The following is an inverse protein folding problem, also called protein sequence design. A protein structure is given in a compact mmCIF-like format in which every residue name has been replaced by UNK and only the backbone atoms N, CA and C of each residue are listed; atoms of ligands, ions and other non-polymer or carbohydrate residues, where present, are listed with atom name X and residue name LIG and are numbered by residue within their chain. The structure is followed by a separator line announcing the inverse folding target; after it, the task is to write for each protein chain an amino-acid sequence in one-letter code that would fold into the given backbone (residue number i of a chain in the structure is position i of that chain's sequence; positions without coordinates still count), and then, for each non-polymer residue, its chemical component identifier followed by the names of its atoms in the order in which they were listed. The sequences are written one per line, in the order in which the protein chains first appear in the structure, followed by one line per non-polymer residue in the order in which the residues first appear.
data_IF_411320267214
#
_entry.id   IF_411320267214
#
_cell.length_a   1.000
_cell.length_b   1.000
_cell.length_c   1.000
_cell.angle_alpha   90.00
_cell.angle_beta   90.00
_cell.angle_gamma   90.00
#
_symmetry.space_group_name_H-M   'P 1'
#
loop_
_entity.id
_entity.type
_entity.pdbx_description
1 polymer ?
#
# COMPACT_ATOMS: atom_id res chain seq x y z
N UNK A 1 -32.91 -49.03 -12.76
CA UNK A 1 -31.45 -48.36 -12.94
C UNK A 1 -31.21 -47.23 -11.76
N UNK A 2 -30.51 -47.12 -10.70
CA UNK A 2 -30.73 -46.76 -9.70
C UNK A 2 -29.62 -45.37 -10.25
N UNK A 3 -29.53 -44.00 -10.34
CA UNK A 3 -28.80 -43.22 -10.20
C UNK A 3 -27.99 -43.06 -9.23
N UNK A 4 -27.07 -43.56 -8.46
CA UNK A 4 -26.34 -43.20 -7.27
C UNK A 4 -26.02 -41.80 -7.58
N UNK A 5 -26.40 -40.65 -7.04
CA UNK A 5 -25.56 -39.30 -7.31
C UNK A 5 -24.64 -39.72 -6.20
N UNK A 6 -23.68 -39.59 -6.79
CA UNK A 6 -22.11 -38.93 -5.38
C UNK A 6 -22.48 -37.91 -5.36
N UNK A 7 -23.20 -37.94 -3.55
CA UNK A 7 -22.21 -36.54 -3.45
C UNK A 7 -21.24 -36.54 -2.95
N UNK A 8 -20.52 -35.81 -3.73
CA UNK A 8 -19.04 -35.06 -3.43
C UNK A 8 -18.85 -34.40 -2.47
N UNK A 9 -18.60 -34.65 -1.46
CA UNK A 9 -18.20 -33.90 0.06
C UNK A 9 -17.24 -32.70 -0.62
N UNK A 10 -17.88 -31.85 -1.00
CA UNK A 10 -17.45 -30.80 -1.62
C UNK A 10 -16.67 -30.03 -0.53
N UNK A 11 -15.27 -30.01 -0.12
CA UNK A 11 -14.44 -29.75 0.66
C UNK A 11 -13.98 -28.29 0.17
N UNK A 12 -14.38 -27.00 1.10
CA UNK A 12 -13.49 -25.78 0.34
C UNK A 12 -12.40 -25.93 0.41
N UNK A 13 -11.67 -24.94 -0.83
CA UNK A 13 -10.50 -24.68 -0.89
C UNK A 13 -10.30 -23.81 0.64
N UNK A 14 -9.24 -23.41 1.73
CA UNK A 14 -9.38 -22.76 2.85
C UNK A 14 -7.71 -22.20 2.92
N UNK A 15 -8.05 -20.69 2.39
CA UNK A 15 -6.60 -19.51 2.11
C UNK A 15 -6.74 -19.09 3.85
N UNK A 16 -5.32 -18.95 3.76
CA UNK A 16 -5.20 -18.13 5.45
C UNK A 16 -4.08 -16.78 4.87
N UNK A 17 -4.34 -16.07 5.41
CA UNK A 17 -3.68 -14.80 5.14
C UNK A 17 -2.83 -14.58 6.51
N UNK A 18 -1.70 -13.68 6.49
CA UNK A 18 -0.72 -13.01 7.71
C UNK A 18 -2.01 -11.99 7.85
N UNK A 19 -2.53 -11.43 8.67
CA UNK A 19 -3.31 -10.42 9.39
C UNK A 19 -2.92 -9.54 10.04
N UNK A 20 -1.92 -10.26 10.77
CA UNK A 20 -1.06 -9.02 11.41
C UNK A 20 -1.13 -7.48 11.26
N UNK A 21 -0.64 -7.01 9.81
CA UNK A 21 -1.01 -5.57 9.29
C UNK A 21 -2.38 -5.30 9.20
N UNK A 22 -3.60 -6.10 8.91
CA UNK A 22 -4.40 -5.52 9.06
C UNK A 22 -5.00 -5.15 10.24
N UNK A 23 -4.40 -5.97 11.42
CA UNK A 23 -5.21 -5.79 12.61
C UNK A 23 -4.14 -4.14 13.70
N UNK A 24 -3.09 -3.46 13.14
CA UNK A 24 -1.99 -3.28 13.34
C UNK A 24 -1.07 -2.09 13.23
N UNK A 25 -1.59 -1.94 11.51
CA UNK A 25 -0.45 -0.96 10.52
C UNK A 25 -2.20 -0.01 10.03
N UNK A 26 -1.86 1.12 10.57
CA UNK A 26 -3.38 2.55 9.31
C UNK A 26 -2.37 2.66 8.32
N UNK A 27 -1.46 2.54 8.45
CA UNK A 27 -0.22 2.66 6.49
C UNK A 27 -0.32 1.83 5.41
N UNK A 28 0.32 2.22 4.56
CA UNK A 28 0.03 1.51 3.17
C UNK A 28 -0.21 0.39 3.30
N UNK A 29 0.68 -0.66 3.70
CA UNK A 29 1.05 -1.78 4.13
C UNK A 29 -0.62 -2.43 4.44
N UNK A 30 -1.05 -1.76 5.71
CA UNK A 30 -2.38 -2.04 6.12
C UNK A 30 -3.56 -1.55 5.44
N UNK A 31 -3.45 -0.60 4.56
CA UNK A 31 -4.44 -0.16 3.83
C UNK A 31 -4.21 -1.48 2.88
N UNK A 32 -3.62 -1.99 2.19
CA UNK A 32 -3.44 -2.67 0.93
C UNK A 32 -3.78 -4.16 1.27
N UNK A 33 -3.51 -4.41 2.68
CA UNK A 33 -3.82 -5.87 3.00
C UNK A 33 -5.21 -5.77 3.21
N UNK A 34 -5.81 -5.01 4.15
CA UNK A 34 -7.27 -4.68 4.11
C UNK A 34 -7.91 -4.15 2.70
N UNK A 35 -7.88 -3.47 1.76
CA UNK A 35 -8.30 -3.11 0.77
C UNK A 35 -8.67 -4.97 -0.14
N UNK A 36 -7.76 -5.36 -0.12
CA UNK A 36 -7.14 -6.54 -0.70
C UNK A 36 -8.02 -7.59 -0.78
N UNK A 37 -8.04 -8.28 0.85
CA UNK A 37 -9.26 -9.28 1.33
C UNK A 37 -10.42 -8.62 1.58
N UNK A 38 -10.79 -7.49 1.61
CA UNK A 38 -12.23 -6.80 1.26
C UNK A 38 -12.65 -6.84 -0.20
N UNK A 39 -11.69 -7.18 -1.05
CA UNK A 39 -11.99 -7.18 -2.43
C UNK A 39 -12.00 -8.89 -3.21
N UNK A 40 -11.22 -9.49 -2.03
CA UNK A 40 -11.50 -11.11 -2.31
C UNK A 40 -12.70 -11.80 -1.58
N UNK A 41 -13.03 -11.33 -0.20
CA UNK A 41 -15.01 -11.18 -0.22
C UNK A 41 -15.94 -10.78 -1.07
N UNK A 42 -15.63 -10.34 -1.74
CA UNK A 42 -16.76 -9.74 -2.49
C UNK A 42 -16.79 -10.61 -3.73
N UNK A 43 -15.53 -11.25 -4.09
CA UNK A 43 -15.53 -12.04 -5.67
C UNK A 43 -15.28 -13.83 -4.86
N UNK A 44 -15.33 -13.85 -3.59
CA UNK A 44 -14.78 -15.00 -2.99
C UNK A 44 -15.82 -16.45 -3.53
N UNK A 45 -15.36 -17.46 -4.30
CA UNK A 45 -16.27 -18.52 -4.84
C UNK A 45 -16.75 -19.41 -3.49
N UNK A 46 -17.86 -19.33 -3.70
CA UNK A 46 -18.71 -20.58 -2.20
C UNK A 46 -18.00 -21.31 -2.19
N UNK A 47 -17.24 -22.25 -2.83
CA UNK A 47 -16.29 -23.22 -2.56
C UNK A 47 -15.00 -23.00 -1.74
N UNK A 48 -14.80 -21.36 -1.39
CA UNK A 48 -13.35 -21.40 -0.80
C UNK A 48 -13.54 -20.71 0.66
N UNK A 49 -12.84 -20.57 1.72
CA UNK A 49 -12.96 -20.25 2.97
C UNK A 49 -11.47 -19.25 3.45
N UNK A 50 -12.12 -18.01 3.51
CA UNK A 50 -11.00 -17.19 4.15
C UNK A 50 -10.93 -16.97 5.27
N UNK A 51 -9.55 -17.39 6.09
CA UNK A 51 -9.28 -17.17 7.47
C UNK A 51 -8.23 -16.43 7.77
N UNK A 52 -8.18 -15.24 8.78
CA UNK A 52 -7.35 -14.82 8.77
C UNK A 52 -6.68 -14.57 10.05
N UNK A 53 -5.18 -14.75 10.05
CA UNK A 53 -4.20 -15.54 11.21
C UNK A 53 -3.74 -13.92 11.90
N UNK A 54 -4.08 -13.45 12.76
CA UNK A 54 -3.76 -12.09 13.84
C UNK A 54 -2.74 -12.65 14.82
N UNK A 55 -2.21 -12.08 15.50
CA UNK A 55 -1.42 -12.26 16.53
C UNK A 55 -2.01 -12.09 17.99
N UNK A 56 -3.10 -11.29 17.70
CA UNK A 56 -4.10 -10.56 18.97
C UNK A 56 -5.08 -9.92 17.47
N UNK A 57 -6.18 -9.79 18.60
CA UNK A 57 -7.35 -8.81 18.25
C UNK A 57 -6.57 -7.45 17.41
N UNK A 58 -5.53 -6.80 17.97
CA UNK A 58 -5.06 -5.26 17.15
C UNK A 58 -5.99 -4.37 17.60
N UNK A 59 -5.93 -2.89 17.00
CA UNK A 59 -6.70 -1.91 17.28
C UNK A 59 -8.17 -2.10 16.44
N UNK A 60 -9.40 -1.99 17.38
CA UNK A 60 -10.54 -2.46 16.81
C UNK A 60 -11.01 -1.52 15.61
N UNK A 61 -10.81 -0.02 15.56
CA UNK A 61 -11.04 0.48 14.13
C UNK A 61 -10.30 0.37 13.26
N UNK A 62 -8.87 -0.65 12.99
CA UNK A 62 -8.67 -1.40 11.69
C UNK A 62 -9.49 -2.57 11.66
N UNK A 63 -9.78 -3.49 12.43
CA UNK A 63 -10.23 -4.70 12.29
C UNK A 63 -11.59 -4.71 11.65
N UNK A 64 -12.33 -3.83 12.17
CA UNK A 64 -13.58 -3.57 11.88
C UNK A 64 -14.04 -2.52 10.54
N UNK A 65 -12.82 -2.36 10.02
CA UNK A 65 -12.69 -2.51 8.14
C UNK A 65 -12.72 -3.19 7.61
N UNK A 66 -12.28 -4.55 7.90
CA UNK A 66 -12.91 -5.73 7.48
C UNK A 66 -13.95 -6.22 7.26
N UNK A 67 -14.73 -6.71 5.98
CA UNK A 67 -16.04 -6.93 6.00
C UNK A 67 -16.37 -8.50 6.37
N UNK A 68 -17.97 -8.62 6.78
CA UNK A 68 -18.13 -10.40 7.01
C UNK A 68 -17.68 -10.93 5.89
N UNK A 69 -17.30 -12.49 6.07
CA UNK A 69 -17.31 -13.57 5.49
C UNK A 69 -15.82 -14.13 5.41
N UNK A 70 -15.28 -13.68 6.93
CA UNK A 70 -13.92 -14.26 6.49
C UNK A 70 -14.15 -15.08 8.18
N UNK A 71 -13.13 -15.90 8.59
CA UNK A 71 -12.73 -16.53 10.20
C UNK A 71 -11.88 -15.98 10.34
N UNK A 72 -11.71 -15.52 11.63
CA UNK A 72 -10.60 -14.96 12.54
C UNK A 72 -10.10 -16.02 12.92
N UNK A 73 -8.71 -15.98 13.33
CA UNK A 73 -7.86 -17.04 13.70
C UNK A 73 -6.49 -16.55 14.46
N UNK A 74 -6.44 -16.93 15.88
CA UNK A 74 -5.95 -16.76 16.62
C UNK A 74 -4.71 -17.79 17.62
N UNK A 75 -3.89 -17.11 18.02
CA UNK A 75 -2.80 -18.63 18.61
C UNK A 75 -3.55 -18.76 20.12
N UNK A 76 -3.94 -20.17 20.07
CA UNK A 76 -4.49 -20.67 21.37
C UNK A 76 -3.75 -20.55 22.58
N UNK A 77 -4.44 -20.18 23.59
CA UNK A 77 -3.51 -19.96 24.66
C UNK A 77 -2.98 -21.21 25.67
N UNK A 78 -2.06 -21.50 25.21
CA UNK A 78 -1.45 -22.49 25.69
C UNK A 78 -1.17 -22.87 26.81
N UNK A 79 -1.36 -21.46 28.06
CA UNK A 79 -1.12 -21.61 29.51
C UNK A 79 -1.41 -20.47 29.87
N UNK A 80 -1.41 -20.03 30.91
CA UNK A 80 -1.24 -18.60 31.74
C UNK A 80 -0.02 -17.93 31.39
N UNK A 81 1.56 -19.09 31.12
CA UNK A 81 2.58 -18.75 30.76
C UNK A 81 2.62 -17.99 29.55
N UNK A 82 1.46 -18.26 28.28
CA UNK A 82 1.50 -17.12 27.36
C UNK A 82 1.71 -15.79 27.45
N UNK A 83 0.32 -15.70 28.05
CA UNK A 83 0.24 -14.14 28.62
C UNK A 83 1.09 -13.06 29.22
N UNK A 84 2.25 -14.33 30.14
CA UNK A 84 3.34 -13.28 30.61
C UNK A 84 4.25 -13.15 29.54
N UNK A 85 4.82 -14.18 28.70
CA UNK A 85 5.32 -14.24 27.76
C UNK A 85 5.44 -13.89 26.24
N UNK A 86 4.36 -13.38 26.50
CA UNK A 86 3.25 -12.62 25.11
C UNK A 86 4.02 -11.51 24.04
N UNK A 87 5.26 -10.46 24.47
CA UNK A 87 6.38 -10.31 23.77
C UNK A 87 6.59 -11.03 22.73
N UNK A 88 7.90 -12.12 23.38
CA UNK A 88 8.11 -12.92 22.58
C UNK A 88 7.66 -14.28 21.79
N UNK A 89 6.38 -14.79 22.36
CA UNK A 89 5.36 -15.94 22.01
C UNK A 89 4.64 -15.15 20.89
N UNK A 90 4.24 -14.01 20.13
CA UNK A 90 3.58 -13.48 19.49
C UNK A 90 4.66 -13.37 18.20
N UNK A 91 5.85 -13.09 17.30
CA UNK A 91 6.64 -13.49 16.88
C UNK A 91 6.79 -14.31 16.71
N UNK A 92 6.96 -15.45 17.78
CA UNK A 92 7.52 -16.85 17.54
C UNK A 92 6.28 -17.54 17.08
N UNK A 93 5.05 -17.57 17.45
CA UNK A 93 4.09 -18.23 16.90
C UNK A 93 3.79 -17.92 15.21
N UNK A 94 3.89 -15.97 14.56
CA UNK A 94 3.81 -15.97 13.51
C UNK A 94 4.83 -16.35 12.39
N UNK A 95 6.07 -16.70 12.83
CA UNK A 95 7.43 -17.77 12.04
C UNK A 95 7.58 -18.72 12.17
N UNK A 96 7.02 -19.58 13.34
CA UNK A 96 6.84 -21.11 13.35
C UNK A 96 5.38 -21.70 13.82
N UNK A 97 4.99 -21.34 14.99
CA UNK A 97 4.27 -21.68 15.49
C UNK A 97 2.90 -21.48 14.76
N UNK A 98 2.81 -20.68 14.12
CA UNK A 98 1.22 -20.78 12.92
C UNK A 98 1.33 -21.91 12.65
N UNK A 99 2.35 -22.82 11.78
CA UNK A 99 1.84 -23.24 10.43
C UNK A 99 1.47 -25.05 11.42
N UNK A 100 1.35 -24.80 12.93
CA UNK A 100 0.40 -26.43 12.94
C UNK A 100 -1.06 -26.00 12.74
N UNK A 101 -1.11 -24.37 13.29
CA UNK A 101 -2.60 -24.06 13.41
C UNK A 101 -3.23 -24.31 11.51
N UNK A 102 -2.33 -23.50 10.80
CA UNK A 102 -2.87 -23.89 9.55
C UNK A 102 -3.15 -25.26 9.00
N UNK A 103 -2.15 -26.18 9.67
CA UNK A 103 -2.66 -27.49 9.58
C UNK A 103 -3.43 -28.26 9.49
N UNK A 104 -3.98 -28.04 11.05
CA UNK A 104 -5.38 -28.40 11.77
C UNK A 104 -6.33 -27.82 11.08
N UNK A 105 -6.29 -26.55 10.85
CA UNK A 105 -7.32 -26.01 9.96
C UNK A 105 -7.76 -26.32 8.57
N UNK A 106 -6.88 -27.08 8.15
CA UNK A 106 -6.84 -27.96 6.65
C UNK A 106 -6.40 -26.44 5.45
N UNK A 107 -5.54 -25.48 6.16
CA UNK A 107 -5.00 -24.56 5.04
C UNK A 107 -4.28 -25.00 3.88
N UNK A 108 -4.98 -24.93 2.52
CA UNK A 108 -4.12 -25.68 1.14
C UNK A 108 -3.07 -24.15 1.07
N UNK A 109 -3.30 -22.59 0.68
CA UNK A 109 -2.46 -21.76 0.74
C UNK A 109 -2.42 -20.60 1.51
N UNK A 110 -1.19 -20.29 2.17
CA UNK A 110 -1.47 -19.33 2.61
C UNK A 110 -0.79 -18.13 2.23
N UNK A 111 -1.08 -16.85 2.49
CA UNK A 111 -0.71 -15.42 1.50
C UNK A 111 -0.37 -14.80 3.17
N UNK A 112 1.08 -14.20 2.87
CA UNK A 112 1.33 -13.14 3.48
C UNK A 112 1.68 -11.60 2.90
N UNK A 113 1.24 -11.47 3.26
CA UNK A 113 0.65 -9.99 2.55
C UNK A 113 1.78 -8.92 2.72
N UNK A 114 2.83 -8.94 3.31
CA UNK A 114 3.73 -7.97 3.87
C UNK A 114 5.29 -8.61 3.83
N UNK A 115 5.45 -9.28 2.65
CA UNK A 115 6.80 -9.59 2.70
C UNK A 115 7.06 -10.89 3.69
N UNK A 116 6.29 -11.44 4.28
CA UNK A 116 6.75 -12.28 5.25
C UNK A 116 6.19 -13.95 4.63
N UNK A 117 6.56 -14.74 4.84
CA UNK A 117 6.01 -16.24 5.37
C UNK A 117 6.75 -17.30 6.56
N UNK A 118 6.02 -17.53 7.21
CA UNK A 118 6.32 -18.57 8.48
C UNK A 118 7.31 -19.70 7.84
N UNK A 119 8.29 -20.10 8.54
CA UNK A 119 9.03 -21.18 8.35
C UNK A 119 8.31 -22.83 8.55
N UNK A 120 8.72 -23.53 7.76
CA UNK A 120 7.92 -24.75 7.72
C UNK A 120 6.89 -24.92 6.53
N UNK A 121 6.13 -23.90 6.34
CA UNK A 121 5.39 -24.02 4.80
C UNK A 121 5.31 -25.41 3.91
N UNK A 122 6.53 -25.66 3.29
CA UNK A 122 6.80 -26.28 2.17
C UNK A 122 6.85 -27.81 3.06
N UNK A 123 7.21 -27.59 4.27
CA UNK A 123 7.05 -29.12 4.64
C UNK A 123 6.24 -29.56 5.10
N UNK A 124 5.25 -28.86 5.79
CA UNK A 124 3.71 -28.83 6.17
C UNK A 124 2.74 -29.28 4.23
N UNK A 125 3.06 -28.96 3.83
CA UNK A 125 2.48 -29.38 2.28
C UNK A 125 1.60 -28.34 1.73
N UNK A 126 2.18 -26.83 2.70
CA UNK A 126 0.88 -25.89 2.41
C UNK A 126 1.79 -25.11 1.55
N UNK A 127 0.79 -24.10 0.55
CA UNK A 127 1.55 -23.58 -0.77
C UNK A 127 1.48 -21.71 -0.15
N UNK A 128 2.84 -21.41 -0.04
CA UNK A 128 2.81 -20.07 -0.07
C UNK A 128 2.95 -19.30 -1.20
N UNK A 129 2.40 -18.24 -0.91
CA UNK A 129 2.07 -16.96 -1.54
C UNK A 129 2.74 -15.37 -1.01
N UNK A 130 3.20 -14.91 -1.44
CA UNK A 130 4.09 -13.64 -0.58
C UNK A 130 3.83 -12.60 -1.20
N UNK A 131 3.19 -11.44 -0.86
CA UNK A 131 3.66 -10.27 -1.40
C UNK A 131 4.54 -9.32 -1.32
N UNK A 132 5.84 -8.82 -2.00
CA UNK A 132 7.00 -8.03 -1.75
C UNK A 132 6.74 -6.69 -2.07
N UNK A 133 6.39 -5.45 -1.49
CA UNK A 133 5.99 -4.43 -1.72
C UNK A 133 7.43 -3.14 -2.08
N UNK A 134 8.39 -3.69 -1.38
CA UNK A 134 9.85 -3.23 -1.92
C UNK A 134 10.96 -3.93 -1.61
N UNK A 135 12.25 -3.62 -2.06
CA UNK A 135 13.42 -4.21 -1.29
C UNK A 135 14.28 -2.91 -1.54
N UNK A 136 13.53 -1.78 -0.71
CA UNK A 136 14.51 -0.37 -0.97
C UNK A 136 15.45 -0.97 0.27
N UNK A 137 15.67 -1.68 1.41
CA UNK A 137 16.59 -2.16 2.04
C UNK A 137 17.79 -2.62 1.73
N UNK A 138 17.57 -3.26 0.58
CA UNK A 138 18.25 -4.10 -0.21
C UNK A 138 19.23 -2.72 -1.41
N UNK A 139 18.62 -2.61 -2.09
CA UNK A 139 18.93 -1.06 -3.11
C UNK A 139 19.65 -0.30 -2.51
N UNK A 140 19.20 0.26 -1.28
CA UNK A 140 18.92 1.68 -0.72
C UNK A 140 19.80 1.58 0.84
N UNK A 141 20.86 0.49 1.15
CA UNK A 141 20.76 0.32 2.62
C UNK A 141 21.52 1.13 3.17
N UNK A 142 22.00 2.37 2.34
CA UNK A 142 22.80 3.64 3.27
C UNK A 142 20.88 4.46 4.32
N UNK A 143 19.72 4.07 3.53
CA UNK A 143 18.93 4.76 4.46
C UNK A 143 18.19 3.78 5.43
N UNK A 144 18.80 2.99 6.03
CA UNK A 144 18.49 2.31 6.80
C UNK A 144 19.80 1.70 7.95
N UNK A 145 19.52 1.28 9.25
CA UNK A 145 19.94 0.78 10.15
C UNK A 145 21.16 -0.77 9.60
N UNK A 146 22.61 -0.99 9.96
CA UNK A 146 23.29 -2.05 9.32
C UNK A 146 22.78 -3.43 9.59
N UNK A 147 21.77 -3.40 10.91
CA UNK A 147 21.87 -4.29 11.36
C UNK A 147 19.80 -4.77 11.21
N UNK A 148 19.47 -3.70 11.23
CA UNK A 148 18.31 -3.88 10.50
C UNK A 148 18.73 -4.45 9.30
N UNK A 149 19.19 -4.23 7.78
CA UNK A 149 19.20 -4.38 6.63
C UNK A 149 19.84 -5.77 6.86
N UNK A 150 20.87 -6.70 7.50
CA UNK A 150 20.83 -7.67 7.50
C UNK A 150 19.95 -8.53 8.11
N UNK A 151 19.14 -8.11 8.73
CA UNK A 151 17.70 -8.85 9.77
C UNK A 151 17.25 -8.87 8.54
N UNK A 152 16.50 -7.94 7.55
CA UNK A 152 15.62 -7.96 6.55
C UNK A 152 16.20 -8.88 5.75
N UNK A 153 17.43 -9.10 5.35
CA UNK A 153 17.64 -9.66 4.15
C UNK A 153 17.57 -11.46 4.54
N UNK A 154 18.21 -11.76 5.58
CA UNK A 154 18.17 -13.08 6.17
C UNK A 154 16.30 -13.49 6.46
N UNK A 155 15.55 -12.29 6.36
CA UNK A 155 14.04 -12.62 6.53
C UNK A 155 13.14 -13.26 5.06
N UNK A 156 13.92 -12.42 4.09
CA UNK A 156 13.63 -12.33 2.82
C UNK A 156 14.49 -13.91 1.81
N UNK A 157 15.14 -14.01 2.37
CA UNK A 157 15.49 -15.14 2.15
C UNK A 157 14.85 -16.57 2.54
N UNK A 158 14.69 -16.40 3.77
CA UNK A 158 13.53 -17.15 4.10
C UNK A 158 12.52 -17.45 3.52
N UNK A 159 11.74 -16.27 3.59
CA UNK A 159 10.59 -16.11 2.73
C UNK A 159 10.55 -17.04 1.49
N UNK A 160 12.01 -16.21 0.84
CA UNK A 160 11.71 -17.05 -1.01
C UNK A 160 11.80 -18.57 -0.74
N UNK A 161 12.20 -19.06 0.29
CA UNK A 161 12.84 -20.83 0.41
C UNK A 161 11.25 -21.72 0.49
N UNK A 162 10.34 -20.44 1.56
CA UNK A 162 8.74 -21.36 1.58
C UNK A 162 7.92 -20.60 0.39
N UNK A 163 8.31 -19.51 -0.61
CA UNK A 163 7.27 -18.79 -1.29
C UNK A 163 6.98 -20.13 -2.23
N UNK A 164 5.53 -20.46 -2.61
CA UNK A 164 5.83 -21.09 -4.06
C UNK A 164 5.35 -20.08 -4.83
N UNK A 165 4.72 -19.33 -4.88
CA UNK A 165 4.55 -18.45 -5.62
C UNK A 165 4.88 -16.59 -5.07
N UNK A 166 5.19 -15.51 -5.63
CA UNK A 166 5.40 -14.72 -4.96
C UNK A 166 4.84 -13.37 -6.37
N UNK A 167 4.17 -12.62 -5.52
CA UNK A 167 3.37 -11.26 -5.88
C UNK A 167 4.41 -10.14 -5.93
N UNK A 168 4.62 -9.65 -7.07
CA UNK A 168 5.37 -8.21 -7.00
C UNK A 168 4.58 -7.11 -7.34
N UNK A 169 4.66 -6.26 -6.80
CA UNK A 169 3.33 -5.02 -6.54
C UNK A 169 3.93 -3.85 -7.98
N UNK A 170 4.77 -4.50 -8.49
CA UNK A 170 5.52 -3.55 -9.66
C UNK A 170 6.58 -3.81 -10.75
N UNK A 171 6.80 -3.55 -11.62
CA UNK A 171 7.81 -4.13 -12.95
C UNK A 171 9.20 -4.06 -11.78
N UNK A 172 9.39 -2.82 -11.17
CA UNK A 172 10.30 -1.97 -10.27
C UNK A 172 10.74 -3.33 -9.14
N UNK A 173 9.26 -3.63 -8.38
CA UNK A 173 9.99 -4.45 -7.54
C UNK A 173 10.18 -5.53 -7.74
N UNK A 174 9.34 -6.39 -9.22
CA UNK A 174 10.00 -8.02 -9.82
C UNK A 174 11.05 -7.58 -10.14
N UNK A 175 11.60 -6.63 -10.74
CA UNK A 175 13.38 -6.67 -11.13
C UNK A 175 14.54 -7.07 -9.56
N UNK A 176 13.62 -6.30 -8.79
CA UNK A 176 14.55 -5.93 -7.45
C UNK A 176 14.57 -7.36 -6.94
N UNK A 177 13.40 -8.70 -6.77
CA UNK A 177 13.35 -9.72 -6.59
C UNK A 177 13.65 -10.48 -7.23
N UNK A 178 14.15 -10.29 -8.46
CA UNK A 178 14.87 -11.27 -9.62
C UNK A 178 16.55 -10.48 -9.05
N UNK A 179 17.05 -9.75 -9.05
CA UNK A 179 18.17 -9.37 -8.55
C UNK A 179 18.22 -9.88 -7.72
N UNK A 180 18.33 -9.52 -6.58
CA UNK A 180 18.41 -9.37 -4.67
C UNK A 180 18.27 -10.92 -4.45
N UNK A 181 16.92 -11.70 -4.96
CA UNK A 181 16.50 -12.83 -4.60
C UNK A 181 16.94 -14.26 -5.27
N UNK A 182 17.55 -13.82 -6.32
CA UNK A 182 17.94 -14.90 -7.13
C UNK A 182 16.86 -15.54 -7.99
N UNK A 183 15.72 -15.19 -7.70
CA UNK A 183 14.45 -16.12 -8.04
C UNK A 183 14.09 -16.20 -9.81
N UNK A 184 13.90 -17.31 -10.51
CA UNK A 184 12.94 -17.56 -11.82
C UNK A 184 12.10 -16.72 -11.78
N UNK A 185 11.84 -15.88 -12.75
CA UNK A 185 11.04 -15.18 -12.86
C UNK A 185 9.49 -15.89 -13.40
N UNK A 186 9.46 -16.98 -13.71
CA UNK A 186 8.11 -18.02 -13.82
C UNK A 186 7.88 -17.94 -11.72
N UNK A 187 8.38 -17.67 -11.49
CA UNK A 187 8.15 -17.45 -9.90
C UNK A 187 6.94 -16.60 -9.82
N UNK A 188 7.39 -15.37 -10.14
CA UNK A 188 6.97 -13.92 -9.94
C UNK A 188 6.18 -14.07 -10.57
N UNK A 189 4.56 -13.58 -10.10
CA UNK A 189 3.77 -12.56 -10.49
C UNK A 189 3.59 -11.35 -10.56
N UNK A 190 3.36 -10.46 -11.83
CA UNK A 190 3.16 -8.85 -11.76
C UNK A 190 1.48 -8.58 -11.13
N UNK A 191 1.44 -8.39 -9.61
CA UNK A 191 -0.51 -8.05 -9.72
C UNK A 191 -0.03 -6.83 -9.19
N UNK A 192 -0.74 -5.67 -9.00
CA UNK A 192 -0.46 -4.20 -8.96
C UNK A 192 -1.08 -3.75 -8.03
N UNK A 193 -0.94 -2.72 -7.20
CA UNK A 193 -1.38 -2.91 -5.78
C UNK A 193 -3.02 -1.79 -6.24
N UNK A 194 -3.82 -2.30 -5.47
CA UNK A 194 -5.43 -1.30 -5.90
C UNK A 194 -5.38 -0.30 -4.74
N UNK A 195 -6.38 0.65 -4.90
CA UNK A 195 -6.18 1.88 -3.95
C UNK A 195 -7.75 1.99 -3.35
N UNK A 196 -7.88 2.27 -2.52
CA UNK A 196 -8.80 2.93 -1.59
C UNK A 196 -10.03 3.49 -2.22
N UNK A 197 -11.33 3.07 -3.01
CA UNK A 197 -12.22 3.36 -3.15
C UNK A 197 -12.80 4.66 -2.62
N UNK A 198 -12.33 5.10 -1.50
CA UNK A 198 -12.83 6.37 -1.05
C UNK A 198 -11.89 7.27 -1.41
N UNK A 199 -11.12 6.93 -2.30
CA UNK A 199 -10.97 7.79 -3.28
C UNK A 199 -11.42 8.05 -4.56
N UNK A 200 -12.18 7.42 -5.11
CA UNK A 200 -12.78 7.60 -6.52
C UNK A 200 -14.28 9.10 -6.48
N UNK A 201 -14.16 9.63 -7.37
CA UNK A 201 -14.47 11.31 -7.30
C UNK A 201 -16.12 11.07 -6.72
N UNK A 202 -16.55 9.90 -7.11
CA UNK A 202 -18.13 9.79 -6.88
C UNK A 202 -18.26 9.21 -5.53
N UNK A 203 -17.44 8.87 -4.59
CA UNK A 203 -17.89 8.53 -3.19
C UNK A 203 -18.68 9.89 -2.56
N UNK A 204 -19.49 9.84 -2.48
CA UNK A 204 -20.81 10.39 -1.63
C UNK A 204 -19.83 10.22 -0.19
N UNK A 205 -19.55 11.38 0.53
CA UNK A 205 -19.74 11.26 2.17
C UNK A 205 -20.53 10.63 2.44
N UNK A 206 -19.90 9.07 2.91
CA UNK A 206 -20.96 8.84 3.96
C UNK A 206 -21.59 10.08 5.40
N UNK A 207 -23.04 10.38 5.22
CA UNK A 207 -23.09 11.35 6.76
C UNK A 207 -23.01 10.99 7.78
N UNK A 208 -21.61 11.35 7.74
CA UNK A 208 -20.81 11.54 9.51
C UNK A 208 -20.98 13.09 9.44
N UNK A 209 -22.08 13.84 10.44
CA UNK A 209 -22.03 15.18 10.77
C UNK A 209 -20.73 15.54 11.60
N UNK A 210 -19.70 15.81 11.03
CA UNK A 210 -18.55 15.89 11.66
C UNK A 210 -19.04 18.04 11.58
N UNK A 211 -19.22 18.19 12.77
CA UNK A 211 -19.34 19.33 13.03
C UNK A 211 -18.60 20.96 12.56
N UNK A 212 -19.13 21.19 11.55
CA UNK A 212 -17.99 22.14 10.77
C UNK A 212 -17.60 23.29 10.97
N UNK A 213 -17.60 23.80 12.12
CA UNK A 213 -17.01 25.37 13.26
C UNK A 213 -15.29 24.88 13.77
N UNK A 214 -14.98 23.83 13.57
CA UNK A 214 -13.57 23.66 14.07
C UNK A 214 -12.62 22.58 13.40
N UNK A 215 -12.69 22.70 12.51
CA UNK A 215 -10.79 22.12 11.76
C UNK A 215 -10.25 23.20 11.24
N UNK A 216 -9.07 23.03 11.35
CA UNK A 216 -8.21 24.02 11.10
C UNK A 216 -7.90 24.05 9.39
N UNK A 217 -8.27 22.72 8.84
CA UNK A 217 -8.34 22.76 7.10
C UNK A 217 -9.59 24.00 6.99
N UNK A 218 -10.41 23.88 7.66
CA UNK A 218 -11.51 25.31 7.08
C UNK A 218 -11.05 26.53 6.92
N UNK A 219 -10.14 26.60 7.89
CA UNK A 219 -9.20 27.78 7.78
C UNK A 219 -8.26 27.99 7.05
N UNK A 220 -7.56 26.71 6.42
CA UNK A 220 -6.61 26.74 5.22
C UNK A 220 -7.08 26.66 4.18
N UNK A 221 -8.19 25.85 3.98
CA UNK A 221 -8.74 25.94 2.78
C UNK A 221 -9.45 27.42 2.12
N UNK A 222 -9.87 28.66 3.20
CA UNK A 222 -10.03 29.90 3.22
C UNK A 222 -9.39 30.64 2.80
N UNK A 223 -8.11 30.39 3.26
CA UNK A 223 -6.58 31.18 3.55
C UNK A 223 -5.80 30.73 2.15
N UNK A 224 -5.77 29.48 1.56
CA UNK A 224 -4.76 29.09 0.63
C UNK A 224 -6.23 28.91 -0.63
N UNK A 225 -5.70 30.31 -1.52
CA UNK A 225 -6.20 30.32 -2.63
C UNK A 225 -5.74 28.89 -4.07
N UNK A 226 -4.56 28.71 -4.24
CA UNK A 226 -3.94 27.99 -4.94
C UNK A 226 -2.46 27.09 -3.94
N UNK A 227 -2.70 25.92 -4.17
CA UNK A 227 -1.84 25.00 -3.85
C UNK A 227 -1.44 23.88 -4.66
N UNK A 228 -0.61 23.32 -4.91
CA UNK A 228 0.06 22.09 -4.62
C UNK A 228 0.31 21.05 -3.66
N UNK A 229 -0.11 19.94 -3.75
CA UNK A 229 -0.57 18.94 -2.38
C UNK A 229 0.73 17.73 -2.80
N UNK A 230 1.12 17.34 -1.77
CA UNK A 230 2.24 16.22 -1.75
C UNK A 230 1.78 15.55 -0.37
N UNK A 231 1.15 13.95 -0.16
CA UNK A 231 0.91 12.67 0.75
C UNK A 231 2.43 11.71 0.99
N UNK A 232 2.54 11.72 2.08
CA UNK A 232 3.46 10.45 2.70
C UNK A 232 3.88 11.08 3.50
N UNK A 233 4.84 10.00 4.15
CA UNK A 233 5.38 10.51 5.22
C UNK A 233 6.60 10.73 4.99
N UNK A 234 7.06 12.61 6.21
CA UNK A 234 8.10 13.07 5.51
C UNK A 234 9.27 12.66 6.14
N UNK A 235 9.81 11.80 5.21
CA UNK A 235 11.76 11.21 5.56
C UNK A 235 12.50 11.67 4.40
N UNK A 236 13.28 11.23 4.55
CA UNK A 236 14.33 11.85 3.75
C UNK A 236 14.08 10.89 2.42
N UNK A 237 13.97 9.69 2.06
CA UNK A 237 13.48 9.34 0.86
C UNK A 237 12.73 9.76 0.14
N UNK A 238 11.56 10.15 0.59
CA UNK A 238 10.55 11.18 0.25
C UNK A 238 10.70 12.23 -0.55
N UNK A 239 12.28 12.72 -0.10
CA UNK A 239 12.57 14.26 -0.62
C UNK A 239 11.56 15.26 -0.87
N UNK A 240 10.91 15.55 0.32
CA UNK A 240 10.25 16.92 -0.06
C UNK A 240 10.97 18.25 0.05
N UNK A 241 12.00 18.08 0.45
CA UNK A 241 13.06 19.38 0.24
C UNK A 241 13.31 19.45 -1.19
N UNK A 242 13.41 18.87 -2.27
CA UNK A 242 12.97 18.90 -3.41
C UNK A 242 11.88 20.10 -4.50
N UNK A 243 10.48 19.51 -3.91
CA UNK A 243 9.28 20.28 -3.77
C UNK A 243 9.18 21.37 -3.16
N UNK A 244 10.13 21.77 -1.79
CA UNK A 244 10.12 22.85 -0.99
C UNK A 244 10.85 23.88 -1.87
N UNK A 245 12.04 23.77 -2.19
CA UNK A 245 13.06 25.01 -3.13
C UNK A 245 12.21 25.03 -4.53
N UNK A 246 11.72 24.12 -5.34
CA UNK A 246 10.86 24.57 -6.01
C UNK A 246 10.21 25.46 -6.07
N UNK A 247 9.24 25.75 -4.68
CA UNK A 247 8.56 27.11 -4.69
C UNK A 247 9.06 28.73 -5.19
N UNK A 248 10.59 28.34 -5.10
CA UNK A 248 11.64 29.71 -5.26
C UNK A 248 11.24 30.32 -6.83
N UNK A 249 10.77 29.01 -7.88
CA UNK A 249 10.36 29.05 -8.80
C UNK A 249 9.18 29.28 -9.54
N UNK A 250 8.33 28.84 -8.25
CA UNK A 250 6.96 28.93 -8.82
C UNK A 250 5.99 30.67 -8.34
N UNK A 251 5.27 30.65 -9.18
CA UNK A 251 4.53 32.00 -8.76
C UNK A 251 3.97 32.34 -7.28
N UNK A 252 4.18 33.58 -6.61
CA UNK A 252 4.01 33.47 -5.53
C UNK A 252 3.02 33.10 -4.59
N UNK A 253 2.19 33.26 -5.51
CA UNK A 253 0.44 32.92 -5.09
C UNK A 253 0.84 31.33 -4.69
N UNK A 254 1.54 30.55 -5.16
CA UNK A 254 1.33 28.98 -5.11
C UNK A 254 1.82 28.41 -3.66
N UNK A 255 1.51 27.46 -3.07
CA UNK A 255 1.73 26.86 -1.86
C UNK A 255 2.04 26.08 -2.26
N UNK A 256 2.85 25.03 -0.87
CA UNK A 256 2.86 23.80 -0.92
C UNK A 256 2.51 22.76 -0.29
N UNK A 257 1.09 22.66 -0.03
CA UNK A 257 0.43 21.66 1.51
C UNK A 257 1.11 20.21 1.35
N UNK A 258 1.74 19.74 2.42
CA UNK A 258 2.59 18.53 2.52
C UNK A 258 1.41 17.99 3.74
N UNK A 259 1.70 16.64 3.70
CA UNK A 259 0.16 15.94 4.73
C UNK A 259 0.98 14.46 5.12
N UNK A 260 1.22 14.00 5.92
CA UNK A 260 1.67 12.64 6.08
C UNK A 260 2.10 13.31 7.95
N UNK A 261 2.55 11.96 8.45
CA UNK A 261 3.82 11.66 9.49
C UNK A 261 4.93 12.52 9.47
N UNK A 262 5.11 13.47 10.13
CA UNK A 262 6.79 13.87 10.25
C UNK A 262 7.78 12.91 11.41
N UNK A 263 9.22 12.83 10.33
CA UNK A 263 10.10 12.55 11.06
C UNK A 263 11.19 13.70 11.22
N UNK A 264 12.13 13.19 12.39
CA UNK A 264 12.84 14.16 12.67
C UNK A 264 13.69 15.05 11.09
N UNK A 265 13.61 14.10 10.01
CA UNK A 265 13.62 14.77 8.38
C UNK A 265 12.64 16.27 8.36
N UNK A 266 11.67 16.34 9.00
CA UNK A 266 10.99 17.63 9.13
C UNK A 266 11.75 18.25 9.45
N UNK A 267 12.53 18.40 10.43
CA UNK A 267 13.65 19.41 11.36
C UNK A 267 14.75 19.91 9.90
N UNK A 268 15.27 19.44 9.21
CA UNK A 268 15.57 19.40 8.62
C UNK A 268 15.50 20.23 6.82
N UNK A 269 14.28 20.48 6.85
CA UNK A 269 13.39 20.65 5.75
C UNK A 269 13.64 22.54 5.35
N UNK A 270 14.12 22.85 4.13
CA UNK A 270 14.42 24.44 3.94
C UNK A 270 13.07 25.32 4.75
N UNK A 271 13.27 26.12 5.60
CA UNK A 271 12.22 26.66 5.34
C UNK A 271 11.59 27.93 4.66
N UNK A 272 10.48 27.74 4.23
CA UNK A 272 9.82 28.40 3.37
C UNK A 272 8.33 28.85 3.73
N UNK A 273 8.19 30.36 3.68
CA UNK A 273 6.36 30.65 3.73
C UNK A 273 5.57 30.16 3.27
N UNK A 274 5.43 29.54 1.77
CA UNK A 274 4.99 29.47 1.33
C UNK A 274 4.70 27.21 2.03
N UNK A 275 5.43 27.08 2.11
CA UNK A 275 5.26 25.59 2.84
C UNK A 275 4.51 25.31 4.40
N UNK A 276 3.55 24.63 3.85
CA UNK A 276 1.98 23.81 5.11
C UNK A 276 2.81 22.51 5.15
N UNK A 277 3.22 22.12 6.38
CA UNK A 277 3.27 20.63 6.69
C UNK A 277 2.11 20.55 7.64
N UNK A 278 1.42 19.67 7.29
CA UNK A 278 0.35 18.74 7.88
C UNK A 278 0.71 17.70 8.71
N UNK A 279 -0.37 17.68 9.95
CA UNK A 279 -0.38 15.58 10.50
C UNK A 279 -0.67 14.65 9.53
N UNK A 280 -1.05 13.61 9.99
CA UNK A 280 -1.64 12.81 9.54
C UNK A 280 -3.42 12.88 9.50
N UNK A 281 -4.33 13.02 8.69
CA UNK A 281 -5.45 13.58 8.36
C UNK A 281 -6.66 12.74 8.39
N UNK A 282 -7.67 12.25 8.82
CA UNK A 282 -9.21 11.63 8.37
C UNK A 282 -9.38 11.62 6.98
N UNK A 283 -9.68 10.83 6.20
CA UNK A 283 -9.89 10.31 4.68
C UNK A 283 -10.10 11.73 3.96
N UNK A 284 -11.62 11.95 4.49
CA UNK A 284 -12.82 12.55 4.49
C UNK A 284 -12.27 14.69 4.60
N UNK A 285 -10.98 14.64 5.31
CA UNK A 285 -10.26 15.94 5.45
C UNK A 285 -9.22 16.23 4.21
N UNK A 286 -8.56 14.48 3.90
CA UNK A 286 -7.63 14.31 2.71
C UNK A 286 -7.49 14.55 1.40
N UNK A 287 -9.33 13.92 1.59
CA UNK A 287 -9.95 14.01 0.04
C UNK A 287 -10.16 15.49 -0.63
N UNK A 288 -10.63 15.77 0.50
CA UNK A 288 -10.83 17.41 0.43
C UNK A 288 -9.71 18.47 -0.35
N UNK A 289 -8.50 18.10 0.40
CA UNK A 289 -7.23 18.67 0.50
C UNK A 289 -7.13 18.08 -1.24
N UNK A 290 -6.92 17.01 -1.78
CA UNK A 290 -7.13 16.41 -3.03
C UNK A 290 -7.93 17.65 -4.24
N UNK A 291 -9.40 17.60 -3.85
CA UNK A 291 -9.89 18.08 -4.39
C UNK A 291 -9.72 19.77 -4.70
N UNK A 292 -9.01 20.28 -3.75
CA UNK A 292 -9.04 21.82 -3.87
C UNK A 292 -7.41 22.06 -4.42
N UNK A 293 -6.49 21.36 -4.61
CA UNK A 293 -5.50 21.16 -5.31
C UNK A 293 -5.62 21.55 -6.47
N UNK A 294 -4.42 22.29 -7.37
CA UNK A 294 -3.96 22.30 -8.87
C UNK A 294 -3.17 21.25 -9.54
N UNK A 295 -2.56 20.74 -8.48
CA UNK A 295 -1.51 19.69 -9.04
C UNK A 295 -0.80 18.55 -7.55
N UNK A 296 -0.82 17.74 -8.04
CA UNK A 296 0.13 16.17 -6.99
C UNK A 296 1.55 16.43 -7.35
N UNK A 297 2.56 16.37 -6.20
CA UNK A 297 3.57 16.19 -6.67
C UNK A 297 4.41 15.59 -5.38
N UNK A 298 5.13 14.67 -6.21
CA UNK A 298 5.52 13.17 -5.77
C UNK A 298 7.01 12.96 -5.89
N UNK A 299 8.10 13.91 -4.89
CA UNK A 299 8.93 14.04 -5.10
C UNK A 299 10.16 12.66 -4.89
N UNK A 300 9.81 11.89 -4.57
CA UNK A 300 10.51 10.36 -3.74
C UNK A 300 11.51 10.17 -4.71
N UNK A 301 12.52 9.37 -4.25
CA UNK A 301 13.18 9.25 -4.87
C UNK A 301 12.91 7.88 -5.24
N UNK A 302 13.25 6.80 -4.47
CA UNK A 302 12.67 5.45 -4.78
C UNK A 302 11.47 4.97 -4.11
N UNK A 303 10.47 4.40 -4.29
CA UNK A 303 9.22 3.84 -3.76
C UNK A 303 9.18 2.37 -4.36
N UNK A 304 8.45 1.13 -3.64
CA UNK A 304 7.35 0.23 -4.07
C UNK A 304 6.71 0.50 -5.23
N UNK A 305 5.57 1.11 -5.34
CA UNK A 305 4.80 1.24 -6.25
C UNK A 305 4.67 3.11 -6.23
N UNK A 306 3.46 3.35 -5.72
CA UNK A 306 2.72 4.93 -5.62
C UNK A 306 1.71 5.01 -5.57
N UNK A 307 0.82 4.69 -4.62
CA UNK A 307 -0.61 4.98 -4.26
C UNK A 307 -1.15 6.10 -4.65
N UNK A 308 -0.58 7.18 -3.71
CA UNK A 308 -0.74 8.40 -3.21
C UNK A 308 -0.81 9.21 -5.08
N UNK A 309 0.14 8.78 -6.11
CA UNK A 309 -0.52 9.06 -7.19
C UNK A 309 -1.31 8.48 -8.00
N UNK A 310 -1.75 7.51 -7.81
CA UNK A 310 -3.17 7.06 -8.16
C UNK A 310 -4.09 7.75 -7.68
N UNK A 311 -4.27 8.14 -6.66
CA UNK A 311 -5.30 8.86 -5.39
C UNK A 311 -5.25 10.18 -5.95
N UNK A 312 -4.39 10.54 -6.31
CA UNK A 312 -4.44 11.97 -6.75
C UNK A 312 -4.92 12.00 -8.58
N UNK A 313 -4.84 11.05 -9.36
CA UNK A 313 -5.37 10.86 -10.73
C UNK A 313 -6.68 10.87 -10.39
N UNK A 314 -7.17 9.94 -9.75
CA UNK A 314 -8.44 9.85 -9.49
C UNK A 314 -9.30 11.05 -8.65
N UNK A 315 -8.45 11.55 -8.11
CA UNK A 315 -9.31 12.91 -7.88
C UNK A 315 -9.22 13.85 -8.74
N UNK A 316 -8.82 13.54 -10.26
CA UNK A 316 -8.77 14.54 -11.40
C UNK A 316 -7.14 15.50 -11.32
N UNK A 317 -6.42 15.36 -10.47
CA UNK A 317 -5.32 15.76 -10.19
C UNK A 317 -4.26 15.52 -11.39
N UNK A 318 -3.51 16.56 -12.32
CA UNK A 318 -2.25 16.21 -13.03
C UNK A 318 -0.97 16.18 -11.38
N UNK A 319 -0.30 15.33 -12.32
CA UNK A 319 1.05 14.63 -11.13
C UNK A 319 2.26 15.09 -11.85
N UNK A 320 3.34 15.52 -11.18
CA UNK A 320 4.71 15.91 -11.12
C UNK A 320 4.97 14.61 -10.09
N UNK A 321 6.41 14.04 -10.54
CA UNK A 321 6.76 13.17 -9.44
C UNK A 321 8.32 13.00 -10.24
N UNK A 322 9.18 12.31 -9.37
CA UNK A 322 10.34 11.83 -9.87
C UNK A 322 10.52 11.07 -10.78
N UNK A 323 11.95 10.35 -11.75
CA UNK A 323 11.97 9.61 -12.17
C UNK A 323 12.91 8.24 -11.49
N UNK A 324 13.05 7.45 -12.00
CA UNK A 324 14.18 6.23 -11.53
C UNK A 324 13.71 5.53 -10.78
N UNK A 325 12.33 5.19 -10.11
CA UNK A 325 11.68 4.09 -9.39
C UNK A 325 10.20 3.73 -10.39
N UNK A 326 9.34 3.07 -9.44
CA UNK A 326 8.19 2.75 -10.07
C UNK A 326 6.63 3.81 -10.21
N UNK A 327 7.91 5.24 -9.92
CA UNK A 327 6.54 6.03 -10.11
C UNK A 327 6.28 5.95 -11.41
N UNK A 328 6.71 5.70 -12.53
CA UNK A 328 6.07 5.62 -14.09
C UNK A 328 5.19 4.73 -14.47
N UNK A 329 5.10 3.92 -13.82
CA UNK A 329 4.31 2.75 -13.68
C UNK A 329 3.10 3.23 -13.03
N UNK A 330 2.76 3.69 -11.65
CA UNK A 330 1.74 4.40 -10.72
C UNK A 330 1.05 5.57 -11.54
N UNK A 331 2.11 6.39 -12.23
CA UNK A 331 1.35 7.65 -13.03
C UNK A 331 0.94 7.47 -14.38
N UNK A 332 1.65 6.43 -14.91
CA UNK A 332 1.17 6.73 -16.54
C UNK A 332 2.14 7.33 -17.40
N UNK A 333 2.16 7.35 -19.11
CA UNK A 333 2.54 8.10 -19.89
C UNK A 333 2.15 9.67 -19.33
N UNK A 334 1.29 10.44 -19.06
CA UNK A 334 0.47 11.74 -18.77
C UNK A 334 0.82 12.14 -17.36
N UNK A 335 1.70 11.84 -17.18
CA UNK A 335 2.36 12.50 -15.67
C UNK A 335 3.54 12.91 -15.95
N UNK A 336 3.94 14.10 -15.66
CA UNK A 336 5.54 14.75 -15.70
C UNK A 336 6.81 13.99 -14.45
N UNK A 337 7.83 13.10 -15.36
CA UNK A 337 8.90 12.93 -14.45
C UNK A 337 9.76 14.12 -14.21
N UNK A 338 10.25 13.72 -13.39
CA UNK A 338 11.95 14.73 -13.29
C UNK A 338 13.20 13.91 -12.38
N UNK A 339 14.21 14.54 -12.82
CA UNK A 339 15.31 14.33 -11.81
C UNK A 339 15.34 14.73 -10.49
N UNK A 340 15.38 13.62 -9.46
CA UNK A 340 15.05 13.67 -7.96
C UNK A 340 16.27 15.35 -7.48
N UNK A 341 17.05 15.74 -7.82
CA UNK A 341 17.99 16.77 -7.43
C UNK A 341 17.68 18.20 -8.93
N UNK A 342 16.89 17.81 -9.39
CA UNK A 342 16.37 19.07 -10.10
C UNK A 342 15.73 19.76 -9.61
N UNK A 343 15.27 20.75 -8.90
CA UNK A 343 14.58 21.85 -8.30
C UNK A 343 14.07 22.79 -9.63
N UNK A 344 14.46 23.39 -10.46
CA UNK A 344 14.03 24.14 -11.45
C UNK A 344 13.29 23.09 -12.28
N UNK A 345 13.96 21.98 -12.73
CA UNK A 345 12.92 21.18 -13.71
C UNK A 345 11.32 20.68 -13.12
N UNK A 346 11.69 20.25 -11.92
CA UNK A 346 10.13 20.36 -10.86
C UNK A 346 9.70 21.36 -10.73
N UNK A 347 9.96 22.94 -10.66
CA UNK A 347 9.36 23.66 -10.76
C UNK A 347 8.40 24.15 -12.33
N UNK A 348 9.16 23.55 -13.38
CA UNK A 348 8.93 23.90 -14.82
C UNK A 348 7.67 23.15 -15.07
N UNK A 349 7.60 21.48 -14.84
CA UNK A 349 7.10 20.75 -14.82
C UNK A 349 5.39 20.62 -13.69
N UNK A 350 5.60 21.49 -12.83
CA UNK A 350 4.54 21.95 -11.95
C UNK A 350 3.82 23.20 -12.59
N UNK A 351 4.79 24.25 -13.51
CA UNK A 351 3.83 25.45 -14.10
C UNK A 351 3.03 24.80 -14.98
N UNK A 352 3.34 23.56 -16.11
CA UNK A 352 2.94 22.94 -17.07
C UNK A 352 1.72 22.61 -17.03
N UNK A 353 1.46 22.26 -15.34
CA UNK A 353 -0.01 21.69 -15.08
C UNK A 353 -0.65 22.10 -14.45
N UNK A 354 -0.33 23.04 -13.63
CA UNK A 354 -0.95 24.44 -13.11
C UNK A 354 -2.57 24.79 -13.81
N UNK A 355 -3.03 25.32 -12.87
CA UNK A 355 -4.81 25.52 -13.97
C UNK A 355 -4.54 26.77 -14.64
N UNK A 356 -5.30 26.50 -16.07
CA UNK A 356 -4.99 27.23 -17.27
C UNK A 356 -4.12 27.04 -18.08
N UNK A 357 -3.25 25.96 -17.74
CA UNK A 357 -1.97 25.41 -18.69
C UNK A 357 -2.72 24.59 -20.10
N UNK A 358 -1.99 24.77 -20.95
CA UNK A 358 -2.42 23.82 -22.23
C UNK A 358 -2.65 22.58 -21.91
N UNK A 359 -3.60 21.71 -22.25
CA UNK A 359 -3.94 20.04 -22.56
C UNK A 359 -3.51 19.72 -21.37
N UNK A 360 -3.82 20.78 -19.99
CA UNK A 360 -4.29 20.19 -18.69
C UNK A 360 -5.45 19.05 -18.48
N UNK A 361 -6.80 19.30 -18.71
CA UNK A 361 -7.89 18.40 -19.14
C UNK A 361 -8.15 17.53 -19.68
N UNK A 362 -6.65 17.54 -20.86
CA UNK A 362 -6.79 16.33 -21.45
C UNK A 362 -5.88 15.37 -21.00
N UNK A 363 -5.27 15.68 -20.35
CA UNK A 363 -3.56 14.75 -19.71
C UNK A 363 -4.32 14.23 -18.06
N UNK A 364 -5.31 14.81 -17.59
CA UNK A 364 -5.97 14.45 -16.95
C UNK A 364 -7.13 13.47 -17.06
N UNK A 365 -8.15 13.64 -18.07
CA UNK A 365 -9.09 12.23 -18.82
C UNK A 365 -8.11 11.27 -19.28
N UNK A 366 -6.76 11.28 -19.85
CA UNK A 366 -6.08 10.08 -20.01
C UNK A 366 -5.54 9.32 -18.90
N UNK A 367 -5.00 10.27 -17.97
CA UNK A 367 -4.36 9.79 -16.25
C UNK A 367 -5.75 9.19 -15.71
N UNK A 368 -6.79 9.68 -16.05
CA UNK A 368 -8.24 8.73 -15.36
C UNK A 368 -8.05 7.44 -15.94
N UNK A 369 -8.24 7.18 -17.39
CA UNK A 369 -8.89 5.83 -18.29
C UNK A 369 -6.91 4.79 -18.12
N UNK A 370 -5.53 5.45 -17.66
CA UNK A 370 -4.96 4.73 -17.48
C UNK A 370 -4.91 3.63 -16.09
N UNK A 371 -5.22 4.48 -15.12
CA UNK A 371 -5.05 4.04 -13.50
C UNK A 371 -6.69 3.05 -13.56
N UNK A 372 -7.79 2.80 -14.08
CA UNK A 372 -8.46 1.99 -14.51
C UNK A 372 -8.08 0.77 -14.41
N UNK A 373 -6.57 0.13 -15.03
CA UNK A 373 -6.01 -0.98 -14.37
C UNK A 373 -6.02 -1.29 -12.88
N UNK A 374 -5.52 -0.49 -11.86
CA UNK A 374 -5.55 -0.27 -10.62
C UNK A 374 -6.77 -0.41 -10.29
N UNK A 375 -7.70 -0.70 -10.25
CA UNK A 375 -8.97 -0.94 -9.69
C UNK A 375 -9.31 -2.58 -8.71
N UNK A 376 -9.63 -2.33 -7.61
CA UNK A 376 -9.38 -3.60 -6.86
C UNK A 376 -10.21 -4.69 -7.19
N UNK A 377 -11.06 -4.39 -8.40
CA UNK A 377 -12.24 -5.65 -8.70
C UNK A 377 -10.87 -6.68 -9.18
N UNK A 378 -10.19 -6.27 -9.98
CA UNK A 378 -9.52 -6.75 -11.53
C UNK A 378 -8.13 -6.94 -10.43
N UNK A 379 -7.58 -6.68 -9.49
CA UNK A 379 -6.93 -6.84 -8.95
C UNK A 379 -7.50 -8.53 -7.57
N UNK A 380 -8.01 -8.26 -7.51
CA UNK A 380 -8.35 -9.73 -6.78
C UNK A 380 -9.04 -10.71 -7.63
N UNK A 381 -9.34 -10.83 -8.60
CA UNK A 381 -9.50 -11.32 -10.10
C UNK A 381 -7.88 -12.32 -10.13
N UNK A 382 -6.94 -11.08 -10.41
CA UNK A 382 -5.52 -11.99 -10.26
C UNK A 382 -4.83 -12.36 -9.29
N UNK A 383 -5.83 -12.10 -8.33
CA UNK A 383 -5.05 -12.95 -7.14
C UNK A 383 -5.80 -14.54 -6.42
N UNK A 384 -7.03 -14.54 -7.05
CA UNK A 384 -7.97 -15.47 -6.92
C UNK A 384 -7.08 -16.55 -8.13
N UNK A 385 -7.55 -16.32 -9.41
CA UNK A 385 -6.76 -16.73 -10.46
C UNK A 385 -5.07 -17.81 -10.06
N UNK A 386 -4.59 -16.74 -9.51
CA UNK A 386 -3.13 -17.37 -8.63
C UNK A 386 -3.57 -18.00 -7.98
N UNK A 387 -4.44 -18.31 -6.88
CA UNK A 387 -4.73 -19.13 -6.00
C UNK A 387 -5.11 -20.70 -6.45
N UNK A 388 -6.21 -20.64 -7.48
CA UNK A 388 -6.67 -21.47 -8.28
C UNK A 388 -5.88 -22.15 -8.89
N UNK A 389 -4.64 -21.62 -9.35
CA UNK A 389 -3.53 -22.14 -10.50
C UNK A 389 -2.33 -22.33 -9.25
N UNK A 390 -2.50 -22.69 -8.20
CA UNK A 390 -1.73 -23.70 -7.40
C UNK A 390 -1.70 -25.01 -6.97
#
# INVERSE_FOLDING_TARGET
MVFRSLNRIFVPMIIGFDAKRIVRNGTGLGSYSRTLVNNLIAQCPEDTELRLYAPDKGIDALRNQIKPGVTWCYPSPFSPLFSLLSPLMKPYWRSHGIVNDLKRDGVEVFHGLSGELPIGLRKAGIKGVVTIHDLIFLRHPEWYNPVDVMFYKWKFHKTLKEATKIIAISECTKRDIIHYGKVEPERIELIYQSFSPQFKQNSSPQNNTASEENSSLFTLHSSLKRYILSVGTVEERKNLGLAVKALDYLPDNVHLVAVGRQTDYAKSLPKHPRLHLMGQLPIEELTALYDGAEAFVYPSRYEGFGIPIIEAISRGLPVVACTGSCLEEAGGPDSIYVDPDDAQAMANAIKSVLKGAPDREQRIERSKEYIKRFEGNDVAAQVMQLYQNL
#
